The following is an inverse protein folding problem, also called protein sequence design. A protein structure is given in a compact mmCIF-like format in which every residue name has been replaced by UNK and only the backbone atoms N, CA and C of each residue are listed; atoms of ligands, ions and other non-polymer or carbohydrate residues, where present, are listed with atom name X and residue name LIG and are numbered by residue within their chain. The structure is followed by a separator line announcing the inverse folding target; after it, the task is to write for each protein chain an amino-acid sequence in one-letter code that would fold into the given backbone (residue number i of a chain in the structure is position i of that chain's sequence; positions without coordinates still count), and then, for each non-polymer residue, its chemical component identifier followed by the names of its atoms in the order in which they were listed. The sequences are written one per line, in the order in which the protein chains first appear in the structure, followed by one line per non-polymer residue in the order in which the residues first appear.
data_IF_258134802371
#
_entry.id   IF_258134802371
#
_cell.length_a   1.000
_cell.length_b   1.000
_cell.length_c   1.000
_cell.angle_alpha   90.00
_cell.angle_beta   90.00
_cell.angle_gamma   90.00
#
_symmetry.space_group_name_H-M   'P 1'
#
loop_
_entity.id
_entity.type
_entity.pdbx_description
1 polymer ?
#
# COMPACT_ATOMS: atom_id res chain seq x y z
N UNK A 1 -34.84 -53.83 -45.53
CA UNK A 1 -34.73 -52.64 -45.50
C UNK A 1 -34.65 -52.40 -43.86
N UNK A 2 -33.64 -52.00 -43.08
CA UNK A 2 -34.04 -52.00 -41.79
C UNK A 2 -34.67 -50.37 -41.33
N UNK A 3 -36.16 -50.33 -40.92
CA UNK A 3 -36.48 -48.76 -40.56
C UNK A 3 -36.41 -48.97 -39.15
N UNK A 4 -35.77 -49.78 -38.14
CA UNK A 4 -34.99 -49.56 -37.17
C UNK A 4 -34.36 -48.72 -36.07
N UNK A 5 -33.16 -48.74 -37.41
CA UNK A 5 -31.94 -48.37 -37.52
C UNK A 5 -31.91 -47.12 -37.32
N UNK A 6 -32.79 -46.42 -37.87
CA UNK A 6 -33.54 -45.08 -38.79
C UNK A 6 -34.22 -44.21 -37.01
N UNK A 7 -34.88 -44.76 -36.51
CA UNK A 7 -35.56 -44.40 -35.46
C UNK A 7 -33.91 -44.02 -34.14
N UNK A 8 -33.29 -45.00 -34.16
CA UNK A 8 -32.34 -44.98 -32.93
C UNK A 8 -31.76 -43.92 -33.24
N UNK A 9 -31.05 -43.63 -34.45
CA UNK A 9 -29.74 -42.78 -34.87
C UNK A 9 -30.66 -41.04 -34.49
N UNK A 10 -32.21 -41.25 -34.77
CA UNK A 10 -32.91 -39.36 -34.55
C UNK A 10 -32.92 -39.35 -33.42
N UNK A 11 -33.50 -40.49 -32.08
CA UNK A 11 -33.07 -40.21 -30.72
C UNK A 11 -32.05 -39.68 -30.41
N UNK A 12 -30.32 -40.33 -31.04
CA UNK A 12 -29.17 -40.18 -30.14
C UNK A 12 -29.23 -38.60 -30.62
N UNK A 13 -29.30 -38.14 -31.90
CA UNK A 13 -28.99 -36.54 -32.55
C UNK A 13 -29.95 -35.96 -31.79
N UNK A 14 -31.39 -36.18 -31.07
CA UNK A 14 -31.91 -35.38 -30.29
C UNK A 14 -31.91 -35.25 -29.09
N UNK A 15 -31.24 -36.22 -28.58
CA UNK A 15 -30.94 -35.97 -26.98
C UNK A 15 -29.16 -35.05 -27.20
N UNK A 16 -28.56 -34.96 -27.87
CA UNK A 16 -27.13 -34.35 -28.53
C UNK A 16 -27.44 -32.86 -28.50
N UNK A 17 -28.46 -32.27 -29.39
CA UNK A 17 -28.69 -31.34 -29.39
C UNK A 17 -29.31 -30.81 -27.73
N UNK A 18 -30.30 -31.42 -27.32
CA UNK A 18 -30.83 -31.35 -26.39
C UNK A 18 -29.50 -30.95 -24.99
N UNK A 19 -28.37 -31.80 -24.84
CA UNK A 19 -27.50 -31.38 -24.11
C UNK A 19 -26.43 -30.71 -24.13
N UNK A 20 -26.30 -30.07 -25.53
CA UNK A 20 -25.88 -29.06 -26.27
C UNK A 20 -26.35 -27.80 -25.90
N UNK A 21 -27.91 -27.67 -25.49
CA UNK A 21 -28.33 -26.63 -25.34
C UNK A 21 -28.72 -26.16 -23.38
N UNK A 22 -27.82 -26.98 -22.75
CA UNK A 22 -27.70 -26.86 -21.63
C UNK A 22 -26.09 -26.23 -21.06
N UNK A 23 -25.13 -26.04 -21.85
CA UNK A 23 -23.89 -25.57 -21.77
C UNK A 23 -24.38 -24.11 -22.06
N UNK A 24 -25.29 -23.59 -22.05
CA UNK A 24 -25.05 -21.82 -22.23
C UNK A 24 -24.13 -21.64 -21.01
N UNK A 25 -23.08 -21.44 -21.14
CA UNK A 25 -21.94 -20.55 -20.59
C UNK A 25 -23.00 -19.79 -19.35
N UNK A 26 -22.51 -20.21 -18.23
CA UNK A 26 -22.78 -19.45 -16.56
C UNK A 26 -21.59 -18.30 -17.22
N UNK A 27 -21.17 -17.53 -18.18
CA UNK A 27 -20.61 -16.42 -17.73
C UNK A 27 -21.59 -15.27 -16.65
N UNK A 28 -21.37 -15.55 -15.09
CA UNK A 28 -21.65 -14.46 -14.53
C UNK A 28 -21.49 -13.44 -14.85
N UNK A 29 -22.93 -12.74 -16.10
CA UNK A 29 -23.16 -11.43 -15.98
C UNK A 29 -22.37 -10.21 -14.83
N UNK A 30 -20.99 -10.21 -15.17
CA UNK A 30 -20.56 -9.33 -14.55
C UNK A 30 -21.75 -7.88 -14.81
N UNK A 31 -21.94 -7.36 -13.74
CA UNK A 31 -22.96 -6.26 -13.97
C UNK A 31 -21.98 -5.34 -13.97
N UNK A 32 -21.58 -4.79 -14.88
CA UNK A 32 -20.67 -3.61 -14.62
C UNK A 32 -21.77 -2.78 -14.16
N UNK A 33 -21.09 -2.10 -12.56
CA UNK A 33 -22.17 -0.81 -12.31
C UNK A 33 -21.45 0.48 -13.14
N UNK A 34 -21.91 0.97 -12.68
CA UNK A 34 -21.31 2.75 -13.63
C UNK A 34 -21.56 3.65 -11.81
N UNK A 35 -20.73 4.58 -11.65
CA UNK A 35 -20.51 5.06 -10.27
C UNK A 35 -20.17 6.51 -10.88
N UNK A 36 -20.94 7.63 -10.02
CA UNK A 36 -20.65 9.26 -10.50
C UNK A 36 -20.46 10.18 -9.43
N UNK A 37 -19.78 10.83 -9.25
CA UNK A 37 -19.79 12.02 -8.08
C UNK A 37 -19.14 13.30 -8.58
N UNK A 38 -18.59 14.26 -8.05
CA UNK A 38 -17.63 15.43 -8.15
C UNK A 38 -16.08 14.95 -8.49
N UNK A 39 -16.37 13.89 -7.11
CA UNK A 39 -14.55 13.44 -7.11
C UNK A 39 -14.33 11.73 -7.24
N UNK A 40 -13.65 11.57 -7.86
CA UNK A 40 -13.12 10.12 -7.53
C UNK A 40 -11.87 9.95 -6.71
N UNK A 41 -11.48 9.47 -5.82
CA UNK A 41 -10.15 9.42 -4.79
C UNK A 41 -10.15 8.02 -5.10
N UNK A 42 -8.76 7.87 -5.82
CA UNK A 42 -8.06 6.68 -5.90
C UNK A 42 -7.15 6.34 -4.99
N UNK A 43 -7.57 5.39 -4.06
CA UNK A 43 -6.17 4.72 -3.16
C UNK A 43 -6.83 4.37 -1.99
N UNK A 44 -6.06 4.11 -0.87
CA UNK A 44 -6.86 3.29 0.34
C UNK A 44 -6.02 3.99 1.50
N UNK A 45 -4.86 4.82 1.25
CA UNK A 45 -3.98 5.13 2.09
C UNK A 45 -4.14 6.26 3.27
N UNK A 46 -3.49 6.94 4.01
CA UNK A 46 -4.02 8.09 4.90
C UNK A 46 -4.44 9.28 4.08
N UNK A 47 -3.41 9.61 3.00
CA UNK A 47 -4.14 10.95 2.12
C UNK A 47 -5.23 10.14 1.00
N UNK A 48 -5.67 9.47 0.91
CA UNK A 48 -6.55 8.86 0.29
C UNK A 48 -7.64 9.52 0.84
N UNK A 49 -8.13 9.10 2.40
CA UNK A 49 -9.04 9.04 3.57
C UNK A 49 -9.20 10.84 3.65
N UNK A 50 -8.21 11.55 3.58
CA UNK A 50 -8.12 12.58 4.14
C UNK A 50 -8.60 13.87 3.26
N UNK A 51 -8.17 13.07 1.94
CA UNK A 51 -8.68 14.15 0.43
C UNK A 51 -10.04 13.79 0.37
N UNK A 52 -10.54 13.29 0.67
CA UNK A 52 -12.09 12.48 0.46
C UNK A 52 -13.03 13.03 1.39
N UNK A 53 -12.41 13.11 2.85
CA UNK A 53 -13.02 13.86 4.06
C UNK A 53 -13.21 15.32 3.60
N UNK A 54 -11.85 16.15 2.71
CA UNK A 54 -11.51 17.19 2.74
C UNK A 54 -12.38 17.37 1.48
N UNK A 55 -12.89 16.31 0.38
CA UNK A 55 -14.08 17.27 -0.32
C UNK A 55 -15.29 17.07 -0.11
N UNK A 56 -16.03 15.62 0.75
CA UNK A 56 -16.61 15.87 1.69
C UNK A 56 -17.26 17.49 2.69
N UNK A 57 -16.31 17.79 3.24
CA UNK A 57 -16.17 19.25 4.14
C UNK A 57 -16.74 20.45 3.13
N UNK A 58 -16.14 20.17 2.08
CA UNK A 58 -16.47 21.36 0.90
C UNK A 58 -17.86 20.71 0.21
N UNK A 59 -18.74 20.12 0.82
CA UNK A 59 -20.30 19.90 -0.03
C UNK A 59 -19.99 19.18 -1.35
N UNK A 60 -18.98 18.63 -1.54
CA UNK A 60 -19.21 18.26 -3.16
C UNK A 60 -18.95 16.74 -2.80
N UNK A 61 -19.86 15.83 -3.25
CA UNK A 61 -19.96 14.11 -3.74
C UNK A 61 -18.85 13.67 -3.73
N UNK A 62 -17.85 12.51 -3.26
CA UNK A 62 -16.93 12.15 -3.26
C UNK A 62 -16.84 10.20 -3.21
N UNK A 63 -16.05 9.76 -4.03
CA UNK A 63 -15.97 8.33 -3.76
C UNK A 63 -14.78 7.90 -3.92
N UNK A 64 -14.26 7.20 -2.66
CA UNK A 64 -13.31 6.85 -2.37
C UNK A 64 -13.02 5.19 -3.10
N UNK A 65 -12.12 4.93 -4.07
CA UNK A 65 -11.93 3.80 -4.56
C UNK A 65 -10.47 3.02 -4.10
N UNK A 66 -10.72 2.20 -3.33
CA UNK A 66 -9.46 1.50 -2.65
C UNK A 66 -9.28 0.64 -3.26
N UNK A 67 -7.99 0.07 -3.31
CA UNK A 67 -7.15 -1.19 -3.95
C UNK A 67 -7.35 -2.10 -2.85
N UNK A 68 -6.94 -1.74 -1.68
CA UNK A 68 -6.92 -1.97 0.00
C UNK A 68 -8.56 -2.35 0.68
N UNK A 69 -8.23 -3.54 1.46
CA UNK A 69 -9.17 -3.76 2.21
C UNK A 69 -8.98 -3.15 3.61
N UNK A 70 -8.28 -2.48 4.02
CA UNK A 70 -7.99 -2.09 4.92
C UNK A 70 -7.64 -0.14 4.97
N UNK A 71 -8.58 0.48 5.78
CA UNK A 71 -8.08 1.90 5.02
C UNK A 71 -6.96 2.27 5.83
N UNK A 72 -5.94 3.47 5.62
CA UNK A 72 -5.49 4.18 6.12
C UNK A 72 -3.62 3.95 5.62
N UNK A 73 -3.08 2.56 4.82
CA UNK A 73 -2.37 2.11 4.15
C UNK A 73 -1.05 1.80 5.78
N UNK A 74 -0.25 2.52 5.39
CA UNK A 74 1.16 1.97 6.48
C UNK A 74 0.46 1.97 7.85
N UNK A 75 0.09 3.65 8.06
CA UNK A 75 -0.51 3.99 9.41
C UNK A 75 -1.37 3.04 9.91
N UNK A 76 -1.80 2.26 9.40
CA UNK A 76 -3.35 1.15 9.68
C UNK A 76 -2.14 -0.66 9.21
N UNK A 77 -1.21 -0.65 8.82
CA UNK A 77 -0.36 -1.63 8.47
C UNK A 77 0.87 -2.16 8.86
N UNK A 78 1.29 -0.93 10.15
CA UNK A 78 2.59 -1.42 10.96
C UNK A 78 2.96 -0.12 11.28
N UNK A 79 3.16 1.46 11.01
CA UNK A 79 3.45 2.13 10.72
C UNK A 79 3.07 3.13 12.01
N UNK A 80 2.91 2.76 13.20
CA UNK A 80 2.24 3.25 14.44
C UNK A 80 3.03 3.89 14.88
N UNK A 81 4.49 4.27 14.54
CA UNK A 81 5.65 4.87 15.33
C UNK A 81 5.88 6.55 14.69
N UNK A 82 4.76 7.59 14.73
CA UNK A 82 4.96 8.73 13.67
C UNK A 82 6.47 9.39 14.47
N UNK A 83 7.20 9.70 13.36
CA UNK A 83 7.95 10.48 13.43
C UNK A 83 7.86 11.99 13.53
N UNK A 84 7.45 13.00 14.97
CA UNK A 84 7.09 13.58 14.88
C UNK A 84 7.47 15.21 14.93
N UNK A 85 9.10 14.74 15.09
CA UNK A 85 10.06 16.27 15.15
C UNK A 85 9.20 17.21 15.54
N UNK A 86 9.36 18.57 15.16
CA UNK A 86 8.68 19.64 15.84
C UNK A 86 6.87 19.21 15.55
N UNK A 87 6.63 19.07 16.43
CA UNK A 87 4.64 19.14 16.28
C UNK A 87 3.65 20.26 16.10
N UNK A 88 4.48 21.12 16.45
CA UNK A 88 3.58 22.36 15.96
C UNK A 88 3.50 22.56 14.37
N UNK A 89 4.16 22.04 13.52
CA UNK A 89 3.97 22.04 12.11
C UNK A 89 2.60 21.22 11.75
N UNK A 90 1.72 20.08 12.64
CA UNK A 90 1.13 19.47 12.36
C UNK A 90 -0.53 19.70 12.85
N UNK A 91 -1.08 20.39 11.67
CA UNK A 91 -2.09 20.88 11.59
C UNK A 91 -3.33 20.24 10.95
N UNK A 92 -4.51 21.17 10.39
CA UNK A 92 -5.86 20.75 9.65
C UNK A 92 -6.07 19.06 10.37
N UNK A 93 -6.38 18.41 9.35
CA UNK A 93 -7.42 16.70 9.60
C UNK A 93 -5.98 16.08 9.42
N UNK A 94 -4.79 16.84 9.55
CA UNK A 94 -4.11 15.26 9.59
C UNK A 94 -3.69 15.67 11.78
N UNK A 95 -3.71 16.48 11.86
CA UNK A 95 -3.88 16.86 13.64
C UNK A 95 -5.18 15.91 14.41
N UNK A 96 -6.07 16.12 13.78
CA UNK A 96 -7.84 15.65 13.97
C UNK A 96 -7.32 14.29 14.27
N UNK A 97 -6.86 13.68 12.97
CA UNK A 97 -6.55 12.25 13.42
C UNK A 97 -5.46 11.90 14.58
N UNK A 98 -4.80 12.38 14.82
CA UNK A 98 -3.92 12.58 16.05
C UNK A 98 -4.67 12.87 17.15
N UNK A 99 -5.79 13.62 16.84
CA UNK A 99 -6.22 13.76 18.08
C UNK A 99 -7.59 12.80 18.49
N UNK A 100 -8.04 12.14 17.57
CA UNK A 100 -8.93 11.00 17.71
C UNK A 100 -8.52 10.10 18.36
N UNK A 101 -7.24 9.51 17.54
CA UNK A 101 -6.12 8.53 18.52
C UNK A 101 -5.99 8.91 20.16
N UNK A 102 -5.43 10.21 20.04
CA UNK A 102 -5.62 10.32 21.63
C UNK A 102 -6.95 10.21 22.90
N UNK A 103 -8.10 10.68 22.03
CA UNK A 103 -9.55 10.25 22.60
C UNK A 103 -9.50 9.09 22.40
N UNK A 104 -9.14 8.05 21.61
CA UNK A 104 -9.41 6.62 21.74
C UNK A 104 -8.95 6.00 23.04
N UNK A 105 -7.52 6.63 23.09
CA UNK A 105 -6.80 5.72 24.47
C UNK A 105 -6.61 6.61 25.24
N UNK A 106 -8.07 7.72 25.40
CA UNK A 106 -8.55 7.91 26.99
C UNK A 106 -9.77 7.50 27.49
N UNK A 107 -9.65 6.45 26.81
CA UNK A 107 -10.52 4.68 27.26
C UNK A 107 -9.97 4.07 27.34
N UNK A 108 -10.10 3.65 29.06
CA UNK A 108 -9.22 2.94 29.88
C UNK A 108 -9.60 0.84 28.91
N UNK A 109 -10.82 0.80 28.28
CA UNK A 109 -10.89 0.01 27.02
C UNK A 109 -9.81 -0.77 26.49
N UNK A 110 -9.49 0.35 25.20
CA UNK A 110 -8.17 0.58 24.39
C UNK A 110 -7.33 -0.03 25.14
N UNK A 111 -7.17 -0.02 26.18
CA UNK A 111 -5.47 -0.37 26.91
C UNK A 111 -5.74 -2.01 27.22
N UNK A 112 -5.76 -2.98 26.38
CA UNK A 112 -5.53 -3.74 26.28
C UNK A 112 -4.44 -5.22 26.91
N UNK A 113 -3.48 -4.55 26.75
CA UNK A 113 -2.12 -5.47 26.59
C UNK A 113 -1.42 -5.10 27.81
N UNK A 114 -1.61 -3.57 28.35
CA UNK A 114 -0.86 -2.77 29.40
C UNK A 114 -1.57 -1.83 30.27
N UNK A 115 -1.37 -1.49 31.29
CA UNK A 115 -2.22 -0.16 31.70
C UNK A 115 -1.70 1.28 31.37
N UNK A 116 -2.62 2.09 31.44
CA UNK A 116 -2.23 3.42 30.55
C UNK A 116 -1.44 4.18 31.24
N UNK A 117 -1.11 3.68 32.56
CA UNK A 117 -0.05 4.74 33.84
C UNK A 117 1.07 3.76 33.54
N UNK A 118 1.28 2.49 32.96
CA UNK A 118 2.56 1.85 32.91
C UNK A 118 3.02 2.16 31.58
N UNK A 119 2.03 2.71 30.32
CA UNK A 119 2.91 2.97 29.01
C UNK A 119 3.89 3.41 29.66
N UNK A 120 4.87 4.54 30.26
CA UNK A 120 6.00 5.30 30.06
C UNK A 120 6.00 6.36 29.01
N UNK A 121 4.99 6.28 28.40
CA UNK A 121 4.52 7.65 27.38
C UNK A 121 5.93 8.05 26.65
N UNK A 122 6.73 7.70 26.17
CA UNK A 122 8.02 7.86 25.56
C UNK A 122 7.90 7.16 24.43
N UNK A 123 7.76 7.55 23.01
CA UNK A 123 7.95 7.85 21.58
C UNK A 123 9.74 7.97 21.11
N UNK A 124 10.22 7.97 19.63
CA UNK A 124 11.25 8.52 19.26
C UNK A 124 11.52 9.65 19.50
N UNK A 125 12.08 9.87 20.54
CA UNK A 125 13.01 11.23 21.32
C UNK A 125 11.74 12.11 21.84
N UNK A 126 10.35 11.85 22.03
CA UNK A 126 9.10 12.90 21.70
C UNK A 126 8.52 11.84 22.57
N UNK A 127 7.30 13.19 23.23
CA UNK A 127 6.21 12.40 24.16
C UNK A 127 4.96 11.80 23.41
N UNK A 128 4.97 10.59 23.61
CA UNK A 128 3.89 9.82 23.09
C UNK A 128 2.41 10.26 23.32
N UNK A 129 1.59 10.53 24.25
CA UNK A 129 0.91 10.99 24.97
C UNK A 129 1.02 12.14 25.17
N UNK A 130 0.72 13.30 24.15
CA UNK A 130 1.01 15.01 24.11
C UNK A 130 -0.80 15.04 24.98
N UNK A 131 -0.67 15.24 26.27
CA UNK A 131 -1.80 15.78 26.89
C UNK A 131 -1.84 17.10 26.92
N UNK A 132 -0.81 18.13 26.76
CA UNK A 132 -0.89 19.36 26.40
C UNK A 132 -2.16 19.83 25.12
N UNK A 133 -1.39 19.19 23.96
CA UNK A 133 -1.79 19.44 22.49
C UNK A 133 -3.05 18.42 22.17
N UNK A 134 -3.42 17.20 23.28
CA UNK A 134 -4.34 16.41 23.24
C UNK A 134 -3.73 15.76 21.61
N UNK A 135 -2.98 15.11 21.27
CA UNK A 135 -2.68 14.08 20.39
C UNK A 135 -1.91 13.04 21.08
N UNK A 136 -1.72 11.50 19.80
CA UNK A 136 -1.23 10.63 19.98
C UNK A 136 -0.45 10.31 18.84
N UNK A 137 0.87 9.95 19.82
CA UNK A 137 1.65 10.12 18.04
C UNK A 137 1.84 8.31 18.02
N UNK A 138 1.88 7.40 19.24
CA UNK A 138 2.20 6.17 19.17
C UNK A 138 0.82 5.57 19.27
N UNK A 139 0.54 4.49 18.14
CA UNK A 139 -0.74 3.94 18.71
C UNK A 139 -0.61 2.22 17.36
N UNK A 140 -1.26 1.73 17.80
CA UNK A 140 -1.73 0.31 17.01
C UNK A 140 -2.18 0.74 15.64
N UNK A 141 -2.08 -0.05 14.70
CA UNK A 141 -2.58 -0.51 13.53
C UNK A 141 -3.66 -0.16 13.21
N UNK A 142 -4.69 -0.71 14.07
CA UNK A 142 -6.14 -1.02 14.33
C UNK A 142 -6.81 0.06 14.38
N UNK A 143 -6.71 0.63 15.94
CA UNK A 143 -6.92 2.06 16.22
C UNK A 143 -6.63 2.99 15.05
N UNK A 144 -5.59 3.31 14.10
CA UNK A 144 -5.56 4.21 13.32
C UNK A 144 -6.65 3.76 12.61
N UNK A 145 -6.88 2.25 11.71
CA UNK A 145 -7.96 2.41 11.06
C UNK A 145 -9.37 2.43 11.52
N UNK A 146 -9.60 2.10 12.62
CA UNK A 146 -10.72 2.36 13.37
C UNK A 146 -10.98 4.21 13.25
N UNK A 147 -10.16 4.65 12.93
CA UNK A 147 -10.05 6.34 13.63
C UNK A 147 -10.63 6.76 11.70
N UNK A 148 -9.61 6.25 10.53
CA UNK A 148 -10.25 6.40 9.26
C UNK A 148 -11.37 5.73 8.65
N UNK A 149 -12.08 4.85 9.25
CA UNK A 149 -13.57 4.19 8.92
C UNK A 149 -14.37 5.38 10.10
N UNK A 150 -13.93 5.72 11.32
CA UNK A 150 -14.95 6.83 11.92
C UNK A 150 -15.07 8.39 10.97
N UNK A 151 -14.19 8.82 10.61
CA UNK A 151 -13.63 10.00 9.51
C UNK A 151 -14.82 9.39 7.94
N UNK A 152 -14.57 8.54 6.81
CA UNK A 152 -15.79 8.01 5.88
C UNK A 152 -17.14 7.99 6.36
N UNK A 153 -17.34 7.49 7.98
CA UNK A 153 -18.33 7.04 7.88
C UNK A 153 -19.33 8.14 8.15
N UNK A 154 -18.14 9.60 9.38
CA UNK A 154 -18.75 10.81 9.90
C UNK A 154 -19.04 11.82 8.96
N UNK A 155 -18.47 11.72 7.42
CA UNK A 155 -18.83 12.37 6.27
C UNK A 155 -19.98 11.70 5.47
N UNK A 156 -20.18 10.27 5.76
CA UNK A 156 -21.01 9.67 5.01
C UNK A 156 -20.04 9.32 3.26
N UNK A 157 -18.97 9.01 3.21
CA UNK A 157 -17.94 9.08 2.04
C UNK A 157 -18.17 7.30 1.39
N UNK A 158 -19.04 7.15 0.40
CA UNK A 158 -18.89 5.90 -0.09
C UNK A 158 -17.32 5.81 -0.60
N UNK A 159 -17.52 4.16 0.06
CA UNK A 159 -15.97 3.62 -0.29
C UNK A 159 -16.18 2.34 -1.08
N UNK A 160 -15.38 2.03 -1.70
CA UNK A 160 -15.36 0.90 -2.47
C UNK A 160 -14.14 0.21 -2.59
N UNK A 161 -14.20 -1.06 -1.56
CA UNK A 161 -12.88 -1.92 -0.98
C UNK A 161 -12.45 -2.98 -2.16
N UNK A 162 -10.98 -3.10 -2.37
CA UNK A 162 -10.52 -4.31 -3.25
C UNK A 162 -11.07 -3.69 -4.82
N UNK A 163 -10.99 -2.57 -5.45
CA UNK A 163 -11.26 -2.27 -6.42
C UNK A 163 -9.84 -1.72 -7.02
N UNK A 164 -8.96 -2.64 -7.66
CA UNK A 164 -8.14 -3.17 -8.14
C UNK A 164 -8.13 -1.92 -9.83
N UNK A 165 -7.68 -0.38 -9.90
CA UNK A 165 -7.23 -0.06 -10.80
C UNK A 165 -7.06 -1.14 -12.15
N UNK A 166 -7.38 -1.16 -13.01
CA UNK A 166 -7.07 -1.65 -14.84
C UNK A 166 -6.23 -0.65 -15.43
N UNK A 167 -5.24 -0.73 -15.20
CA UNK A 167 -3.56 -0.25 -15.72
C UNK A 167 -3.56 -0.11 -16.96
N UNK A 168 -3.84 -1.04 -17.67
CA UNK A 168 -3.55 -1.03 -19.42
C UNK A 168 -4.69 -0.76 -20.01
N UNK A 169 -5.99 -0.49 -19.87
CA UNK A 169 -6.98 -0.09 -20.16
C UNK A 169 -8.07 0.64 -19.48
N UNK A 170 -7.94 0.66 -18.34
CA UNK A 170 -9.08 1.32 -17.74
C UNK A 170 -9.11 2.92 -17.26
N UNK A 171 -8.38 3.66 -17.91
CA UNK A 171 -8.46 5.17 -18.09
C UNK A 171 -8.41 5.83 -18.96
N UNK A 172 -9.96 6.12 -19.28
CA UNK A 172 -10.14 6.88 -20.32
C UNK A 172 -9.98 9.25 -20.18
N UNK A 173 -8.85 9.19 -21.16
CA UNK A 173 -8.99 10.23 -21.23
C UNK A 173 -9.54 10.85 -22.21
N UNK A 174 -10.09 12.46 -22.25
CA UNK A 174 -10.62 13.37 -23.19
C UNK A 174 -10.22 14.75 -22.74
N UNK A 175 -9.45 15.46 -23.84
CA UNK A 175 -9.16 16.42 -24.09
C UNK A 175 -8.41 16.81 -22.31
N UNK A 176 -7.09 15.99 -22.23
CA UNK A 176 -6.36 16.22 -21.52
C UNK A 176 -6.87 15.89 -20.04
N UNK A 177 -8.26 15.55 -19.65
CA UNK A 177 -8.72 15.23 -18.48
C UNK A 177 -9.33 14.27 -18.22
N UNK A 178 -8.74 13.16 -17.09
CA UNK A 178 -9.70 12.05 -17.07
C UNK A 178 -10.91 11.79 -16.91
N UNK A 179 -11.68 11.05 -17.74
CA UNK A 179 -13.05 10.87 -18.01
C UNK A 179 -13.39 9.88 -17.19
N UNK A 180 -13.12 9.04 -17.33
CA UNK A 180 -13.00 7.90 -16.29
C UNK A 180 -12.14 6.91 -15.94
N UNK A 181 -12.36 5.78 -14.91
CA UNK A 181 -11.14 4.88 -14.85
C UNK A 181 -12.15 3.50 -14.56
N UNK A 182 -11.89 2.63 -14.71
CA UNK A 182 -11.98 0.95 -14.72
C UNK A 182 -11.58 0.75 -13.85
N UNK A 183 -12.00 -0.65 -12.68
CA UNK A 183 -11.70 -1.43 -11.93
C UNK A 183 -11.88 -2.89 -12.50
N UNK A 184 -10.73 -3.88 -12.17
CA UNK A 184 -10.24 -4.94 -12.99
C UNK A 184 -11.97 -6.18 -12.50
N UNK A 185 -12.68 -5.55 -11.87
CA UNK A 185 -14.13 -6.46 -11.38
C UNK A 185 -14.96 -5.40 -12.72
N UNK A 186 -14.63 -4.76 -13.27
CA UNK A 186 -15.51 -3.88 -14.53
C UNK A 186 -16.50 -3.08 -14.40
N UNK A 187 -16.32 -2.83 -12.64
CA UNK A 187 -16.60 -1.16 -12.64
C UNK A 187 -16.45 0.10 -13.27
N UNK A 188 -16.96 1.15 -13.40
CA UNK A 188 -17.08 2.42 -13.89
C UNK A 188 -16.78 3.28 -13.05
N UNK A 189 -16.29 4.27 -12.83
CA UNK A 189 -15.86 5.60 -12.13
C UNK A 189 -15.55 6.70 -12.77
N UNK A 190 -16.71 7.40 -12.60
CA UNK A 190 -16.97 8.90 -13.28
C UNK A 190 -16.74 9.89 -12.52
N UNK A 191 -16.33 11.15 -12.73
CA UNK A 191 -15.99 12.33 -12.45
C UNK A 191 -15.77 13.55 -12.71
N UNK A 192 -15.98 14.64 -12.57
CA UNK A 192 -15.14 15.81 -12.87
C UNK A 192 -13.67 16.28 -12.78
N UNK A 193 -13.72 15.47 -11.32
CA UNK A 193 -12.25 15.69 -10.81
C UNK A 193 -11.71 14.07 -10.50
N UNK A 194 -10.26 13.84 -10.56
CA UNK A 194 -9.35 12.54 -10.07
C UNK A 194 -8.39 12.97 -9.19
N UNK A 195 -8.41 12.22 -8.11
CA UNK A 195 -7.26 12.40 -7.32
C UNK A 195 -6.42 10.71 -7.10
N UNK A 196 -5.20 10.69 -7.52
CA UNK A 196 -4.40 9.77 -7.23
C UNK A 196 -3.82 10.15 -5.60
N UNK A 197 -4.26 8.83 -4.88
CA UNK A 197 -3.67 8.64 -4.00
C UNK A 197 -3.52 7.11 -3.27
N UNK A 198 -2.80 6.40 -4.64
CA UNK A 198 -1.98 5.46 -4.93
C UNK A 198 -0.67 5.73 -3.97
N UNK A 199 0.26 4.38 -3.68
CA UNK A 199 1.54 4.76 -3.11
C UNK A 199 2.36 4.93 -4.23
N UNK A 200 2.32 4.14 -5.44
CA UNK A 200 3.13 4.38 -6.64
C UNK A 200 2.79 5.83 -7.28
N UNK A 201 1.37 6.25 -7.67
CA UNK A 201 1.13 7.13 -8.25
C UNK A 201 0.35 6.55 -10.23
N UNK A 202 -0.08 5.31 -8.88
CA UNK A 202 -0.81 4.23 -10.54
C UNK A 202 -1.92 4.49 -11.35
N UNK A 203 -2.56 5.71 -11.31
CA UNK A 203 -3.70 6.38 -11.75
C UNK A 203 -2.84 7.50 -12.69
N UNK A 204 -1.95 8.12 -12.15
CA UNK A 204 -1.19 9.07 -12.78
C UNK A 204 -0.21 8.41 -14.00
N UNK A 205 0.16 7.44 -13.58
CA UNK A 205 1.09 6.93 -14.67
C UNK A 205 0.17 6.35 -15.89
N UNK A 206 -0.88 5.64 -15.44
CA UNK A 206 -2.41 4.72 -16.43
C UNK A 206 -2.95 6.06 -16.88
N UNK A 207 -3.15 7.65 -16.66
CA UNK A 207 -3.37 8.20 -17.52
C UNK A 207 -2.28 8.84 -18.41
N UNK A 208 -0.87 8.61 -17.93
CA UNK A 208 0.06 9.00 -19.46
C UNK A 208 0.84 10.52 -18.76
N UNK A 209 0.75 10.44 -17.25
CA UNK A 209 0.73 12.27 -17.24
C UNK A 209 2.83 11.74 -16.96
N UNK A 210 3.68 12.12 -16.78
CA UNK A 210 4.91 12.05 -16.65
C UNK A 210 5.30 12.01 -15.86
N UNK A 211 6.02 11.12 -15.00
CA UNK A 211 6.56 10.58 -14.09
C UNK A 211 8.43 10.74 -14.39
N UNK A 212 8.84 10.95 -13.03
CA UNK A 212 10.60 10.20 -12.66
C UNK A 212 10.88 9.18 -12.10
N UNK A 213 11.70 8.18 -12.28
CA UNK A 213 11.71 7.21 -11.23
C UNK A 213 13.79 7.11 -10.85
N UNK A 214 13.56 7.12 -9.48
CA UNK A 214 15.07 6.86 -8.89
C UNK A 214 15.57 8.03 -8.49
N UNK A 215 16.93 8.65 -8.44
CA UNK A 215 17.15 9.87 -7.71
C UNK A 215 17.47 10.82 -9.10
N UNK A 216 16.77 11.72 -8.75
CA UNK A 216 17.31 13.10 -9.29
C UNK A 216 18.74 13.73 -9.10
N UNK A 217 19.77 14.34 -10.15
CA UNK A 217 21.14 14.32 -9.61
C UNK A 217 20.94 16.24 -8.95
N UNK A 218 22.06 16.28 -8.51
CA UNK A 218 22.52 17.56 -7.82
C UNK A 218 22.00 19.20 -9.11
N UNK A 219 22.19 18.74 -10.42
CA UNK A 219 22.31 19.51 -11.18
C UNK A 219 20.86 19.87 -11.85
N UNK A 220 19.50 18.53 -11.89
CA UNK A 220 18.47 18.70 -12.23
C UNK A 220 17.75 20.29 -11.77
N UNK A 221 17.95 20.42 -10.21
CA UNK A 221 17.50 21.78 -9.62
C UNK A 221 18.19 22.00 -8.88
N UNK A 222 19.44 22.10 -8.95
CA UNK A 222 20.08 22.91 -7.91
C UNK A 222 20.25 22.04 -6.77
N UNK A 223 20.01 20.98 -6.00
CA UNK A 223 19.81 20.64 -4.82
C UNK A 223 20.91 19.67 -4.36
N UNK A 224 21.80 20.42 -3.22
CA UNK A 224 23.56 20.01 -3.05
C UNK A 224 23.23 18.63 -2.18
N UNK A 225 22.08 18.14 -1.56
CA UNK A 225 21.70 16.65 -1.08
C UNK A 225 21.68 15.62 -2.31
N UNK A 226 20.81 16.11 -3.37
CA UNK A 226 20.31 15.07 -4.53
C UNK A 226 21.15 13.98 -4.77
N UNK A 227 20.94 12.74 -5.63
CA UNK A 227 21.55 12.36 -6.44
C UNK A 227 22.03 10.95 -5.52
N UNK A 228 22.84 10.35 -6.16
CA UNK A 228 23.83 9.24 -5.81
C UNK A 228 24.46 9.46 -4.24
N UNK A 229 24.21 9.34 -3.16
CA UNK A 229 25.30 9.71 -2.06
C UNK A 229 26.51 8.46 -1.52
N UNK A 230 27.33 8.17 -2.58
CA UNK A 230 28.49 7.55 -2.38
C UNK A 230 29.65 8.22 -1.15
N UNK A 231 30.34 7.81 -0.55
CA UNK A 231 31.19 8.09 0.45
C UNK A 231 30.28 8.76 1.85
N UNK A 232 29.38 8.90 1.31
CA UNK A 232 28.59 9.86 2.61
C UNK A 232 28.05 9.06 3.86
N UNK A 233 28.67 8.72 5.05
CA UNK A 233 28.40 7.80 6.15
C UNK A 233 27.87 8.11 7.22
N UNK A 234 26.51 9.60 7.21
CA UNK A 234 26.62 10.35 8.50
C UNK A 234 25.56 9.33 9.15
N UNK A 235 24.80 8.72 8.42
CA UNK A 235 23.40 7.89 8.76
C UNK A 235 23.54 6.66 9.56
N UNK A 236 24.62 6.02 9.80
CA UNK A 236 24.69 4.72 10.21
C UNK A 236 24.34 3.90 9.49
N UNK A 237 23.65 3.93 7.98
CA UNK A 237 23.33 3.05 6.74
C UNK A 237 24.36 2.75 6.26
N UNK A 238 25.08 1.72 6.75
CA UNK A 238 26.51 1.04 6.17
C UNK A 238 27.03 -0.08 7.74
N UNK A 239 27.94 -0.86 6.85
CA UNK A 239 28.26 -2.00 7.34
C UNK A 239 29.09 -1.72 8.47
N UNK A 240 29.02 -2.15 9.40
CA UNK A 240 29.64 -1.30 10.75
C UNK A 240 30.86 -2.13 11.26
N UNK A 241 31.46 -2.97 10.03
CA UNK A 241 32.74 -3.98 9.37
C UNK A 241 33.03 -4.46 8.79
N UNK A 242 33.98 -4.67 8.16
CA UNK A 242 34.25 -5.25 6.82
C UNK A 242 33.09 -6.47 6.54
N UNK A 243 32.31 -6.73 5.74
CA UNK A 243 31.72 -7.74 5.95
C UNK A 243 32.17 -8.51 3.93
N UNK A 244 32.10 -9.46 4.01
CA UNK A 244 32.72 -10.00 2.61
C UNK A 244 31.33 -10.34 1.70
N UNK A 245 31.22 -10.09 0.47
CA UNK A 245 30.73 -10.16 -0.50
C UNK A 245 30.46 -11.78 -0.94
N UNK A 246 31.82 -12.02 -0.88
CA UNK A 246 31.76 -13.73 -1.48
C UNK A 246 31.32 -14.85 -0.74
N UNK A 247 30.71 -15.74 -1.64
CA UNK A 247 30.19 -17.21 -0.91
C UNK A 247 31.57 -17.73 -0.11
N UNK A 248 32.62 -18.00 -0.46
CA UNK A 248 33.65 -17.88 0.52
C UNK A 248 34.29 -16.58 0.85
N UNK A 249 34.01 -17.16 2.34
CA UNK A 249 34.77 -15.28 2.57
C UNK A 249 36.43 -15.15 2.52
N UNK A 250 36.69 -13.90 1.30
CA UNK A 250 37.96 -13.25 1.00
C UNK A 250 38.36 -13.73 -0.05
N UNK A 251 37.58 -14.82 -0.61
CA UNK A 251 37.82 -15.53 -2.18
C UNK A 251 36.72 -15.02 -3.31
N UNK A 252 37.43 -14.33 -3.82
CA UNK A 252 36.46 -13.34 -5.16
C UNK A 252 36.14 -14.10 -6.32
N UNK A 253 36.75 -15.42 -6.17
CA UNK A 253 36.79 -16.62 -7.44
C UNK A 253 35.76 -17.61 -6.78
N UNK A 254 34.93 -17.77 -5.57
CA UNK A 254 34.09 -18.04 -5.25
C UNK A 254 32.50 -17.42 -5.72
N UNK A 255 32.66 -16.54 -6.11
CA UNK A 255 31.38 -15.63 -6.61
C UNK A 255 30.91 -14.90 -5.39
N UNK A 256 29.68 -13.84 -5.95
CA UNK A 256 29.23 -13.01 -5.08
C UNK A 256 27.79 -13.75 -4.14
N UNK A 257 27.62 -13.49 -3.09
CA UNK A 257 26.22 -14.23 -2.51
C UNK A 257 25.02 -13.85 -3.42
N UNK A 258 23.63 -14.36 -3.08
CA UNK A 258 22.74 -13.99 -3.38
C UNK A 258 22.18 -12.56 -3.08
N UNK A 259 21.28 -12.06 -4.28
CA UNK A 259 20.65 -10.92 -4.19
C UNK A 259 21.94 -9.65 -3.46
N UNK A 260 23.24 -10.29 -4.02
CA UNK A 260 24.30 -8.14 -4.35
C UNK A 260 24.32 -8.07 -5.81
N UNK A 261 24.03 -7.30 -5.77
CA UNK A 261 24.74 -6.59 -6.96
C UNK A 261 26.16 -6.09 -7.13
N UNK A 262 26.96 -6.62 -7.99
CA UNK A 262 28.16 -6.52 -8.24
C UNK A 262 28.78 -5.05 -9.33
N UNK A 263 27.05 -4.52 -9.60
CA UNK A 263 27.09 -3.31 -10.25
C UNK A 263 27.77 -1.66 -9.18
N UNK A 264 28.28 -1.39 -10.62
CA UNK A 264 29.02 -0.22 -9.50
C UNK A 264 27.98 0.78 -8.81
N UNK A 265 27.79 1.67 -7.50
CA UNK A 265 26.70 2.28 -7.05
C UNK A 265 26.42 3.66 -7.64
N UNK A 266 27.61 3.81 -8.58
CA UNK A 266 27.47 5.07 -9.31
C UNK A 266 27.88 6.59 -8.99
N UNK A 267 28.29 7.71 -9.45
CA UNK A 267 29.06 8.65 -9.28
C UNK A 267 27.96 9.72 -8.05
N UNK A 268 29.16 10.08 -7.26
CA UNK A 268 28.38 11.62 -6.39
C UNK A 268 27.58 12.38 -6.85
N UNK A 269 26.50 12.35 -6.42
CA UNK A 269 25.87 13.75 -7.03
C UNK A 269 24.72 13.03 -8.45
N UNK A 270 25.18 12.42 -9.06
CA UNK A 270 25.05 11.57 -10.35
C UNK A 270 23.31 11.27 -10.38
N UNK A 271 22.16 10.95 -10.92
CA UNK A 271 21.06 11.04 -11.16
C UNK A 271 21.02 8.77 -11.22
N UNK A 272 20.12 8.30 -10.98
CA UNK A 272 19.62 6.89 -11.64
C UNK A 272 18.36 7.12 -11.85
N UNK A 273 18.12 5.87 -12.18
CA UNK A 273 16.60 4.99 -12.28
C UNK A 273 16.24 3.64 -11.39
N UNK A 274 16.59 3.90 -10.25
CA UNK A 274 16.52 2.75 -9.28
C UNK A 274 15.88 3.34 -7.98
N UNK A 275 14.86 2.48 -7.88
CA UNK A 275 13.59 1.94 -6.73
C UNK A 275 14.39 1.60 -5.55
N UNK A 276 13.99 1.80 -4.17
CA UNK A 276 14.46 1.76 -3.55
C UNK A 276 13.77 0.50 -3.06
N UNK A 277 14.77 -1.33 -2.28
CA UNK A 277 14.61 -2.04 -1.86
C UNK A 277 13.09 -2.24 -0.86
N UNK A 278 12.33 -2.77 -1.46
CA UNK A 278 10.96 -3.36 -0.45
C UNK A 278 11.20 -3.46 1.32
N UNK A 279 10.60 -3.17 1.73
CA UNK A 279 11.11 -3.09 3.08
C UNK A 279 9.63 -3.61 3.85
N UNK A 280 9.05 -4.78 4.27
CA UNK A 280 7.96 -5.36 5.30
C UNK A 280 8.44 -4.90 6.56
N UNK A 281 7.52 -3.86 7.47
CA UNK A 281 7.09 -3.43 8.87
C UNK A 281 6.42 -4.81 9.48
N UNK A 282 6.74 -5.21 10.00
CA UNK A 282 6.07 -6.27 10.71
C UNK A 282 5.49 -5.73 12.11
N UNK A 283 4.24 -5.99 13.05
CA UNK A 283 3.53 -5.58 13.92
C UNK A 283 4.16 -7.00 14.33
N UNK A 284 4.91 -7.35 15.42
CA UNK A 284 5.11 -8.29 16.39
C UNK A 284 5.24 -8.44 17.89
N UNK A 285 4.88 -9.40 18.44
CA UNK A 285 4.25 -9.51 19.80
C UNK A 285 4.84 -10.63 20.62
N UNK A 286 4.99 -10.74 21.94
CA UNK A 286 5.98 -12.02 22.96
C UNK A 286 4.87 -12.40 23.75
N UNK A 287 3.64 -11.25 23.75
CA UNK A 287 2.46 -11.90 24.27
C UNK A 287 1.94 -13.62 23.73
N UNK A 288 2.10 -14.93 24.54
CA UNK A 288 1.64 -15.76 23.72
C UNK A 288 0.12 -15.63 23.10
N UNK A 289 -0.76 -15.59 23.99
CA UNK A 289 -2.06 -15.05 23.52
C UNK A 289 -2.34 -13.81 22.23
N UNK A 290 -1.60 -13.33 21.89
CA UNK A 290 -1.37 -12.38 20.95
C UNK A 290 -0.81 -12.79 19.69
N UNK A 291 -0.09 -13.73 19.91
CA UNK A 291 1.04 -13.94 19.04
C UNK A 291 0.83 -14.79 18.22
N UNK A 292 0.84 -14.55 16.77
CA UNK A 292 0.86 -15.54 15.90
C UNK A 292 2.52 -16.38 15.29
N UNK A 293 2.31 -17.78 15.23
CA UNK A 293 3.77 -18.08 15.41
C UNK A 293 4.11 -17.78 13.39
N UNK A 294 5.33 -17.30 13.35
CA UNK A 294 5.95 -17.42 12.00
C UNK A 294 6.86 -18.57 11.92
N UNK A 295 6.09 -19.50 10.69
CA UNK A 295 6.44 -20.52 9.98
C UNK A 295 7.31 -20.58 9.27
N UNK A 296 8.16 -21.41 8.85
CA UNK A 296 8.68 -21.83 7.69
C UNK A 296 8.46 -22.21 6.66
N UNK A 297 8.17 -20.99 5.24
CA UNK A 297 7.96 -21.38 4.13
C UNK A 297 8.09 -22.34 3.41
N UNK A 298 7.73 -23.61 2.56
CA UNK A 298 7.79 -24.68 1.65
C UNK A 298 9.16 -24.47 1.15
N UNK A 299 9.69 -23.01 0.72
CA UNK A 299 10.45 -22.67 -0.17
C UNK A 299 11.64 -22.20 0.35
N UNK A 300 11.46 -21.80 1.40
CA UNK A 300 12.36 -20.79 2.40
C UNK A 300 14.00 -21.48 2.15
N UNK A 301 15.26 -21.06 1.29
CA UNK A 301 16.53 -21.00 1.61
C UNK A 301 16.82 -19.93 2.25
N UNK A 302 17.39 -20.21 3.59
CA UNK A 302 18.22 -19.11 4.15
C UNK A 302 19.67 -18.71 3.49
N UNK A 303 20.31 -19.65 2.51
CA UNK A 303 21.30 -19.51 2.06
C UNK A 303 21.30 -17.93 0.86
N UNK A 304 19.80 -17.80 0.92
CA UNK A 304 19.40 -16.54 0.21
C UNK A 304 19.79 -15.11 0.99
N UNK A 305 19.88 -14.75 2.30
CA UNK A 305 20.20 -13.90 3.44
C UNK A 305 21.41 -14.24 4.13
N UNK A 306 22.51 -14.88 3.44
CA UNK A 306 23.67 -15.11 4.12
C UNK A 306 24.42 -13.91 4.36
N UNK A 307 24.41 -12.87 3.70
CA UNK A 307 25.10 -11.59 4.29
C UNK A 307 24.09 -11.02 5.13
N UNK A 308 22.91 -11.34 5.47
CA UNK A 308 22.38 -10.62 6.58
C UNK A 308 22.99 -11.39 8.12
N UNK A 309 23.03 -12.65 7.80
CA UNK A 309 23.68 -13.75 8.87
C UNK A 309 25.03 -13.07 9.33
N UNK A 310 25.90 -13.11 8.05
CA UNK A 310 27.65 -11.97 8.52
C UNK A 310 27.53 -10.38 9.31
N UNK A 311 26.21 -9.76 8.66
CA UNK A 311 26.13 -8.42 9.55
C UNK A 311 25.36 -8.80 10.79
N UNK A 312 24.87 -9.50 11.22
CA UNK A 312 24.89 -10.27 12.81
C UNK A 312 25.33 -11.04 14.15
N UNK A 313 26.53 -11.39 13.01
CA UNK A 313 27.18 -12.12 13.78
C UNK A 313 28.51 -11.43 14.26
#
# INVERSE_FOLDING_TARGET
MNIKTHLSNCLFVLLLILLTSSCENRQKSVSNKQFSADVIVYGGNSSAVIAAVQVAKMGKEVILVSPDKHLGGLTSSGLGWTDTGNKAVIGGLARDFYHRLYLHYQDESAWRWQEKNEYGNKGQGNVAIDGENRTMWIFEPHAAELVFEQLVAEYKIPVHREALLDREEGVVMVEGAIHSIKTLDGNIYMADMFIDASYEGDLMAAAGISYTVGRESIDTYGEDWNGIQTGVLHHGHHFKSDVSPYVIPGDPASGVLPRISTKDPGEYGAGDHRIQAYCFRMCLTDLPENRVAISRPPDYDSTQYELLRRVFA
#
